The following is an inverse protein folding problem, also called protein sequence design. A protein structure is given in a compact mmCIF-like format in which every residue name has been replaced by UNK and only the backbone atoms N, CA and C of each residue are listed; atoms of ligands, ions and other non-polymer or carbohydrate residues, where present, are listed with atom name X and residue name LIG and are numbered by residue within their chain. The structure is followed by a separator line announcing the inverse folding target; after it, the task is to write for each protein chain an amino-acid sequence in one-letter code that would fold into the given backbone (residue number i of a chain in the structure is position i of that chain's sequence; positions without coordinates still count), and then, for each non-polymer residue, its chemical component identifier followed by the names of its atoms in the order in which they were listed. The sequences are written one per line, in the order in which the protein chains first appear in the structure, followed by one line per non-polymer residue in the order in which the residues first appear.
data_IF_276186709760
#
_entry.id   IF_276186709760
#
_cell.length_a   1.000
_cell.length_b   1.000
_cell.length_c   1.000
_cell.angle_alpha   90.00
_cell.angle_beta   90.00
_cell.angle_gamma   90.00
#
_symmetry.space_group_name_H-M   'P 1'
#
loop_
_entity.id
_entity.type
_entity.pdbx_description
1 polymer ?
#
# COMPACT_ATOMS: atom_id res chain seq x y z
N UNK A 1 -24.09 1.89 -12.92
CA UNK A 1 -23.96 1.20 -13.95
C UNK A 1 -22.90 0.20 -13.18
N UNK A 2 -22.62 -1.23 -14.08
CA UNK A 2 -21.96 -2.15 -13.15
C UNK A 2 -20.60 -1.78 -12.58
N UNK A 3 -20.34 -2.17 -11.81
CA UNK A 3 -19.13 -1.95 -11.06
C UNK A 3 -17.99 -2.65 -12.27
N UNK A 4 -16.86 -1.18 -12.11
CA UNK A 4 -15.31 -1.46 -13.13
C UNK A 4 -14.66 -1.95 -12.14
N UNK A 5 -13.89 -3.09 -12.49
CA UNK A 5 -13.07 -3.93 -11.58
C UNK A 5 -11.12 -3.67 -12.55
N UNK A 6 -10.18 -3.22 -11.62
CA UNK A 6 -8.99 -2.90 -11.71
C UNK A 6 -7.94 -3.86 -10.90
N UNK A 7 -7.79 -4.76 -11.53
CA UNK A 7 -6.60 -5.56 -11.00
C UNK A 7 -5.21 -4.99 -11.08
N UNK A 8 -4.45 -4.87 -9.81
CA UNK A 8 -3.09 -4.60 -9.80
C UNK A 8 -2.39 -6.13 -9.62
N UNK A 9 -1.09 -5.87 -10.42
CA UNK A 9 -0.17 -7.38 -10.23
C UNK A 9 1.11 -6.95 -10.74
N UNK A 10 1.95 -7.42 -10.10
CA UNK A 10 2.98 -7.20 -10.10
C UNK A 10 3.99 -8.75 -10.19
N UNK A 11 5.19 -7.67 -11.01
CA UNK A 11 6.29 -9.23 -11.36
C UNK A 11 7.76 -8.45 -10.99
N UNK A 12 8.67 -9.57 -11.92
CA UNK A 12 10.24 -8.95 -11.27
C UNK A 12 10.45 -9.63 -10.05
N UNK A 13 10.21 -8.58 -9.28
CA UNK A 13 10.62 -8.24 -7.88
C UNK A 13 9.29 -7.95 -6.58
N UNK A 14 9.39 -8.05 -5.24
CA UNK A 14 8.67 -7.64 -4.40
C UNK A 14 9.13 -5.82 -4.39
N UNK A 15 8.27 -5.32 -3.67
CA UNK A 15 8.95 -4.06 -3.66
C UNK A 15 8.06 -2.60 -4.96
N UNK A 16 7.61 -3.13 -5.85
CA UNK A 16 7.95 -2.24 -6.85
C UNK A 16 6.83 -1.33 -6.47
N UNK A 17 6.49 -1.45 -5.73
CA UNK A 17 5.06 -0.38 -5.30
C UNK A 17 3.57 -0.44 -5.90
N UNK A 18 3.04 -1.33 -6.39
CA UNK A 18 2.11 -1.90 -6.49
C UNK A 18 0.55 -1.53 -6.01
N UNK A 19 0.89 -1.06 -4.62
CA UNK A 19 0.04 -0.52 -3.70
C UNK A 19 -0.10 0.92 -3.68
N UNK A 20 1.26 1.57 -4.04
CA UNK A 20 1.35 3.21 -4.51
C UNK A 20 0.58 3.43 -5.61
N UNK A 21 1.15 2.33 -6.92
CA UNK A 21 0.37 2.50 -7.88
C UNK A 21 -1.07 2.54 -7.99
N UNK A 22 -2.16 1.41 -7.06
CA UNK A 22 -3.27 1.88 -7.03
C UNK A 22 -3.87 2.48 -6.37
N UNK A 23 -3.35 2.91 -4.84
CA UNK A 23 -3.16 4.20 -4.58
C UNK A 23 -3.92 5.46 -5.16
N UNK A 24 -2.60 5.67 -6.34
CA UNK A 24 -2.38 6.97 -7.38
C UNK A 24 -3.65 6.58 -8.09
N UNK A 25 -4.13 5.79 -9.08
CA UNK A 25 -5.15 5.56 -9.52
C UNK A 25 -6.10 5.72 -8.75
N UNK A 26 -6.34 5.03 -7.74
CA UNK A 26 -7.71 5.25 -6.93
C UNK A 26 -7.76 6.63 -6.78
N UNK A 27 -6.57 7.75 -6.70
CA UNK A 27 -6.86 9.08 -6.15
C UNK A 27 -7.28 9.56 -7.22
N UNK A 28 -6.61 9.35 -8.37
CA UNK A 28 -6.92 9.76 -9.76
C UNK A 28 -8.08 9.71 -10.24
N UNK A 29 -8.84 8.71 -9.87
CA UNK A 29 -10.36 8.31 -10.36
C UNK A 29 -11.41 9.11 -9.25
N UNK A 30 -10.98 8.93 -8.43
CA UNK A 30 -11.76 10.10 -7.14
C UNK A 30 -11.79 11.34 -7.48
N UNK A 31 -10.47 12.16 -7.74
CA UNK A 31 -10.23 13.52 -8.45
C UNK A 31 -11.09 13.83 -9.57
N UNK A 32 -11.78 13.09 -10.48
CA UNK A 32 -12.46 12.80 -11.59
C UNK A 32 -14.38 12.66 -11.14
N UNK A 33 -14.59 12.63 -9.73
CA UNK A 33 -15.89 12.26 -9.58
C UNK A 33 -15.87 10.62 -9.52
N UNK A 34 -15.76 9.76 -9.75
CA UNK A 34 -15.41 8.46 -9.36
C UNK A 34 -15.91 7.44 -7.82
N UNK A 35 -16.70 6.77 -7.35
CA UNK A 35 -16.56 6.38 -6.25
C UNK A 35 -16.09 5.32 -6.07
N UNK A 36 -14.71 5.40 -5.33
CA UNK A 36 -13.90 4.30 -6.01
C UNK A 36 -13.02 3.56 -4.75
N UNK A 37 -13.61 2.34 -4.21
CA UNK A 37 -12.61 1.68 -3.56
C UNK A 37 -11.56 0.71 -3.50
N UNK A 38 -10.64 -0.05 -3.09
CA UNK A 38 -9.66 -0.39 -2.81
C UNK A 38 -9.36 -2.16 -2.24
N UNK A 39 -9.20 -3.47 -2.43
CA UNK A 39 -9.13 -4.33 -1.85
C UNK A 39 -7.65 -4.91 -1.87
N UNK A 40 -7.32 -5.20 -0.78
CA UNK A 40 -5.99 -6.51 -0.79
C UNK A 40 -5.60 -7.89 -0.55
N UNK A 41 -4.96 -8.64 -1.65
CA UNK A 41 -5.25 -10.08 -1.84
C UNK A 41 -3.89 -10.56 -1.47
N UNK A 42 -3.50 -10.78 -0.65
CA UNK A 42 -2.01 -11.28 0.19
C UNK A 42 -1.82 -12.43 -0.11
N UNK A 43 -0.91 -13.47 -0.84
CA UNK A 43 -0.59 -15.18 -0.75
C UNK A 43 -0.68 -15.57 0.67
N UNK A 44 0.05 -15.18 1.59
CA UNK A 44 0.45 -15.49 2.92
C UNK A 44 -0.96 -16.17 3.23
N UNK A 45 -0.68 -17.72 4.41
CA UNK A 45 -1.43 -18.38 4.81
C UNK A 45 -1.95 -18.08 6.33
N UNK A 46 -1.14 -16.68 7.08
CA UNK A 46 -1.65 -16.40 7.80
C UNK A 46 -3.07 -15.62 7.81
N UNK A 47 -4.15 -15.74 8.73
CA UNK A 47 -5.07 -15.19 9.10
C UNK A 47 -5.40 -13.70 8.48
N UNK A 48 -4.23 -13.09 9.17
CA UNK A 48 -4.15 -11.05 9.20
C UNK A 48 -2.91 -11.24 10.14
N UNK A 49 -2.32 -10.26 9.76
CA UNK A 49 -0.84 -9.68 10.20
C UNK A 49 -0.82 -9.39 11.55
N UNK A 50 -1.91 -9.65 12.15
CA UNK A 50 -1.99 -9.12 13.66
C UNK A 50 -0.75 -9.66 14.57
N UNK A 51 -0.67 -11.64 14.32
CA UNK A 51 0.41 -12.10 15.13
C UNK A 51 1.75 -11.72 14.03
N UNK A 52 2.08 -10.88 13.07
CA UNK A 52 3.38 -11.15 12.24
C UNK A 52 4.06 -10.31 13.35
N UNK A 53 5.77 -10.57 13.00
CA UNK A 53 6.64 -9.67 13.38
C UNK A 53 6.83 -8.29 12.79
N UNK A 54 6.62 -7.18 13.06
CA UNK A 54 6.65 -6.23 12.74
C UNK A 54 8.07 -5.52 12.01
N UNK A 55 9.24 -6.17 12.56
CA UNK A 55 10.23 -6.04 11.86
C UNK A 55 10.45 -6.68 10.45
N UNK A 56 9.57 -7.68 10.12
CA UNK A 56 9.66 -8.71 8.85
C UNK A 56 8.80 -7.79 7.75
N UNK A 57 7.01 -7.73 8.00
CA UNK A 57 6.56 -7.20 7.41
C UNK A 57 6.07 -5.41 7.61
N UNK A 58 6.33 -4.88 8.59
CA UNK A 58 5.75 -3.46 8.71
C UNK A 58 4.87 -3.27 9.56
N UNK A 59 3.95 -2.14 9.75
CA UNK A 59 3.23 -2.24 10.74
C UNK A 59 1.90 -2.89 10.32
N UNK A 60 1.06 -3.43 11.81
CA UNK A 60 -0.49 -3.74 11.27
C UNK A 60 -1.63 -2.44 11.28
N UNK A 61 -1.63 -2.45 10.07
CA UNK A 61 -2.79 -1.58 10.06
C UNK A 61 -4.20 -1.68 10.55
N UNK A 62 -4.57 -1.08 11.41
CA UNK A 62 -6.11 -1.58 11.81
C UNK A 62 -7.27 -0.45 11.22
N UNK A 63 -8.24 -1.29 10.40
CA UNK A 63 -9.50 -0.25 10.07
C UNK A 63 -10.12 0.01 10.92
N UNK A 64 -11.66 1.05 10.58
CA UNK A 64 -12.23 1.71 11.73
C UNK A 64 -13.50 0.38 12.25
N UNK A 65 -13.14 -0.57 11.56
CA UNK A 65 -14.26 -2.07 12.02
C UNK A 65 -13.60 -2.83 13.14
N UNK A 66 -11.92 -2.23 13.23
CA UNK A 66 -11.24 -3.24 14.24
C UNK A 66 -10.11 -4.76 13.53
N UNK A 67 -10.22 -4.40 12.08
CA UNK A 67 -9.54 -5.50 11.46
C UNK A 67 -8.09 -5.38 11.23
N UNK A 68 -7.49 -6.02 11.76
CA UNK A 68 -5.65 -5.98 11.36
C UNK A 68 -5.75 -6.22 10.31
N UNK A 69 -4.78 -5.44 9.23
CA UNK A 69 -4.43 -6.08 8.07
C UNK A 69 -3.04 -5.78 7.31
N UNK A 70 -2.99 -5.53 6.53
CA UNK A 70 -1.85 -5.48 5.57
C UNK A 70 -1.11 -3.59 5.99
N UNK A 71 -0.30 -3.43 5.60
CA UNK A 71 0.29 -1.95 5.88
C UNK A 71 -0.42 -1.57 4.14
N UNK A 72 -0.32 -1.68 2.89
CA UNK A 72 -0.68 -0.85 1.55
C UNK A 72 -2.18 -0.35 2.10
N UNK A 73 -2.87 -0.80 3.14
CA UNK A 73 -4.75 -0.49 3.62
C UNK A 73 -4.19 1.12 3.52
N UNK A 74 -3.15 1.22 4.39
CA UNK A 74 -2.85 2.46 5.12
C UNK A 74 -2.56 3.31 3.71
N UNK A 75 -1.78 3.16 2.96
CA UNK A 75 -1.90 4.43 1.81
C UNK A 75 -3.08 4.35 0.78
N UNK A 76 -4.09 3.10 0.38
CA UNK A 76 -5.24 2.92 -0.24
C UNK A 76 -6.05 4.38 1.03
N UNK A 77 -5.98 4.52 1.93
CA UNK A 77 -6.46 5.16 2.97
C UNK A 77 -5.97 6.57 2.66
N UNK A 78 -5.08 7.00 2.64
CA UNK A 78 -4.20 7.94 3.12
C UNK A 78 -4.05 8.59 1.15
N UNK A 79 -4.35 8.25 0.11
CA UNK A 79 -4.27 8.79 -1.01
C UNK A 79 -5.47 8.66 -1.57
N UNK A 80 -6.74 7.64 -1.66
CA UNK A 80 -7.94 7.90 -1.89
C UNK A 80 -8.91 8.71 -1.28
N UNK A 81 -8.70 8.69 0.17
CA UNK A 81 -9.57 9.45 1.26
C UNK A 81 -11.00 8.78 1.51
N UNK A 82 -11.00 7.74 1.42
CA UNK A 82 -11.94 6.49 1.78
C UNK A 82 -11.86 5.43 2.66
N UNK A 83 -12.70 5.15 3.74
CA UNK A 83 -12.27 4.56 4.99
C UNK A 83 -12.34 2.82 4.36
N UNK A 84 -11.81 2.42 5.01
CA UNK A 84 -11.77 0.74 4.58
C UNK A 84 -11.99 -0.16 5.24
N UNK A 85 -12.45 -1.52 5.54
CA UNK A 85 -12.99 -2.43 6.32
C UNK A 85 -12.32 -3.88 6.12
N UNK A 86 -12.51 -4.75 7.08
CA UNK A 86 -12.10 -6.60 7.24
C UNK A 86 -12.46 -7.04 6.36
N UNK A 87 -12.96 -6.33 4.85
CA UNK A 87 -13.76 -7.01 3.67
C UNK A 87 -12.32 -6.73 2.54
N UNK A 88 -12.12 -5.25 2.94
CA UNK A 88 -10.68 -5.08 2.08
C UNK A 88 -9.54 -5.26 1.83
N UNK A 89 -8.98 -6.54 3.08
CA UNK A 89 -8.04 -7.28 3.11
C UNK A 89 -8.30 -8.68 3.46
N UNK A 90 -7.77 -9.74 2.28
CA UNK A 90 -8.18 -10.99 1.97
C UNK A 90 -6.79 -11.39 2.17
N UNK A 91 -6.79 -12.70 2.93
CA UNK A 91 -5.39 -13.56 2.72
C UNK A 91 -5.84 -15.03 2.25
N UNK A 92 -4.61 -15.65 1.82
CA UNK A 92 -4.83 -16.96 1.71
C UNK A 92 -5.54 -17.79 2.41
N UNK A 93 -5.28 -17.79 3.91
CA UNK A 93 -5.24 -17.86 5.45
C UNK A 93 -6.94 -17.79 5.48
N UNK A 94 -7.16 -16.71 5.25
CA UNK A 94 -9.11 -16.57 5.33
C UNK A 94 -9.92 -17.27 4.15
N UNK A 95 -9.38 -17.57 2.99
CA UNK A 95 -9.67 -18.37 1.87
C UNK A 95 -9.80 -19.51 2.35
N UNK A 96 -8.70 -20.10 2.50
CA UNK A 96 -8.80 -22.03 2.85
C UNK A 96 -9.45 -21.88 3.95
N UNK A 97 -9.05 -20.91 5.69
CA UNK A 97 -9.83 -21.26 6.54
C UNK A 97 -11.79 -21.15 5.88
N UNK A 98 -12.07 -20.43 5.19
CA UNK A 98 -13.10 -20.49 4.87
C UNK A 98 -14.21 -21.66 4.36
N UNK A 99 -13.04 -22.51 3.25
CA UNK A 99 -13.39 -23.49 2.47
C UNK A 99 -13.32 -25.07 3.40
N UNK A 100 -12.63 -24.83 4.38
CA UNK A 100 -12.15 -25.98 5.30
C UNK A 100 -13.43 -25.87 6.31
N UNK A 101 -14.23 -24.63 6.66
CA UNK A 101 -15.37 -24.76 7.34
C UNK A 101 -16.45 -25.12 6.92
N UNK A 102 -16.63 -24.34 5.66
CA UNK A 102 -17.44 -24.95 4.85
C UNK A 102 -17.73 -26.46 4.22
N UNK A 103 -16.64 -26.95 4.17
CA UNK A 103 -16.71 -28.77 3.97
C UNK A 103 -17.16 -29.63 5.35
N UNK A 104 -16.17 -29.26 6.67
CA UNK A 104 -16.45 -29.82 7.92
C UNK A 104 -18.27 -29.72 7.98
N UNK A 105 -18.97 -28.38 7.66
CA UNK A 105 -20.20 -28.58 7.85
C UNK A 105 -21.17 -29.10 6.83
N UNK A 106 -20.53 -29.44 5.57
CA UNK A 106 -20.98 -30.68 4.70
C UNK A 106 -21.80 -29.65 3.72
N UNK A 107 -21.59 -28.65 3.54
CA UNK A 107 -21.90 -27.31 2.16
C UNK A 107 -21.54 -28.07 1.00
N UNK A 108 -20.47 -28.68 0.90
CA UNK A 108 -20.25 -29.24 -0.51
C UNK A 108 -20.99 -30.67 -0.91
N UNK A 109 -21.71 -31.19 -0.28
CA UNK A 109 -22.55 -32.21 -0.22
C UNK A 109 -21.64 -33.30 -0.41
N UNK A 110 -21.14 -33.63 -0.03
CA UNK A 110 -19.67 -34.80 -0.07
C UNK A 110 -18.84 -35.22 -1.38
N UNK A 111 -18.99 -33.83 -2.09
CA UNK A 111 -18.02 -34.09 -3.05
C UNK A 111 -16.70 -33.27 -2.83
N UNK A 112 -15.35 -33.98 -3.87
CA UNK A 112 -14.50 -33.98 -3.53
C UNK A 112 -13.91 -32.16 -4.02
N UNK A 113 -12.97 -31.85 -2.93
CA UNK A 113 -12.71 -30.25 -2.78
C UNK A 113 -11.69 -29.91 -3.48
N UNK A 114 -11.54 -28.65 -4.34
CA UNK A 114 -10.22 -29.18 -5.00
C UNK A 114 -10.29 -27.18 -4.99
N UNK A 115 -8.37 -26.54 -5.81
CA UNK A 115 -8.62 -25.67 -5.66
C UNK A 115 -9.91 -24.84 -6.96
N UNK A 116 -9.53 -25.38 -7.96
CA UNK A 116 -10.31 -25.15 -8.87
C UNK A 116 -11.58 -26.52 -8.89
N UNK A 117 -12.90 -25.72 -8.49
CA UNK A 117 -13.51 -24.50 -8.46
C UNK A 117 -13.56 -24.10 -7.60
N UNK A 118 -13.50 -24.78 -6.05
CA UNK A 118 -13.79 -24.51 -4.93
C UNK A 118 -12.95 -23.22 -4.53
N UNK A 119 -11.66 -22.66 -4.34
CA UNK A 119 -11.03 -21.82 -3.77
C UNK A 119 -10.96 -20.61 -5.02
N UNK A 120 -10.59 -21.39 -6.25
CA UNK A 120 -11.41 -19.83 -6.97
C UNK A 120 -12.57 -19.31 -7.06
N UNK A 121 -13.81 -19.97 -6.89
CA UNK A 121 -14.96 -19.62 -6.09
C UNK A 121 -15.34 -18.48 -4.88
N UNK A 122 -14.18 -18.87 -3.96
CA UNK A 122 -14.46 -18.60 -2.83
C UNK A 122 -13.56 -17.22 -3.26
N UNK A 123 -12.45 -17.37 -3.91
CA UNK A 123 -11.61 -15.65 -4.09
C UNK A 123 -12.04 -14.97 -5.00
N UNK A 124 -13.42 -15.48 -6.11
CA UNK A 124 -14.19 -14.39 -6.50
C UNK A 124 -15.08 -13.94 -6.04
N UNK A 125 -16.07 -14.48 -4.82
CA UNK A 125 -16.61 -14.32 -4.26
C UNK A 125 -16.55 -12.77 -3.28
N UNK A 126 -14.55 -12.81 -2.86
CA UNK A 126 -14.45 -11.55 -2.08
C UNK A 126 -14.39 -10.81 -2.84
N UNK A 127 -14.14 -10.81 -4.80
CA UNK A 127 -13.96 -9.64 -5.44
C UNK A 127 -14.86 -9.17 -5.58
N UNK A 128 -16.10 -9.61 -5.59
CA UNK A 128 -17.59 -9.14 -5.73
C UNK A 128 -17.96 -8.29 -4.37
N UNK A 129 -17.77 -8.73 -3.14
CA UNK A 129 -17.96 -7.92 -2.16
C UNK A 129 -17.92 -6.55 -2.02
N UNK A 130 -17.03 -5.83 -3.02
CA UNK A 130 -17.24 -4.61 -3.48
C UNK A 130 -18.17 -4.02 -3.74
N UNK A 131 -19.09 -4.77 -4.23
CA UNK A 131 -20.48 -4.06 -4.27
C UNK A 131 -21.73 -4.17 -3.43
N UNK A 132 -21.46 -4.56 -2.00
CA UNK A 132 -21.88 -4.59 -0.86
C UNK A 132 -21.83 -2.97 -0.28
N UNK A 133 -21.26 -1.98 -1.07
CA UNK A 133 -20.96 -0.69 -0.73
C UNK A 133 -21.89 -0.17 -2.11
N UNK A 134 -22.82 0.07 -1.23
CA UNK A 134 -24.39 0.24 -2.38
C UNK A 134 -24.17 1.67 -3.44
N UNK A 135 -22.65 2.29 -3.37
CA UNK A 135 -22.20 3.45 -4.55
C UNK A 135 -20.96 3.18 -5.01
N UNK A 136 -20.29 1.81 -5.01
CA UNK A 136 -18.40 1.68 -5.67
C UNK A 136 -19.28 1.58 -7.45
N UNK A 137 -18.68 2.82 -7.74
CA UNK A 137 -18.21 2.27 -9.50
C UNK A 137 -16.91 1.91 -10.03
N UNK A 138 -16.16 1.80 -9.11
CA UNK A 138 -15.11 1.67 -9.55
C UNK A 138 -14.21 0.48 -8.25
N UNK A 139 -13.56 -0.66 -8.29
CA UNK A 139 -13.11 -1.15 -7.86
C UNK A 139 -11.56 -2.19 -8.35
N UNK A 140 -10.66 -1.36 -7.16
CA UNK A 140 -9.36 -1.13 -7.27
C UNK A 140 -9.28 -2.59 -6.32
N UNK A 141 -8.30 -3.59 -7.13
CA UNK A 141 -7.83 -5.10 -6.15
C UNK A 141 -6.37 -5.06 -6.63
N UNK A 142 -5.73 -5.11 -5.44
CA UNK A 142 -4.13 -5.71 -5.55
C UNK A 142 -4.19 -6.74 -5.07
N UNK A 143 -3.43 -7.32 -6.17
CA UNK A 143 -3.02 -9.21 -6.06
C UNK A 143 -1.34 -9.06 -5.36
N UNK A 144 -1.39 -8.89 -4.00
CA UNK A 144 0.25 -9.79 -3.22
C UNK A 144 1.25 -10.95 -4.10
N UNK A 145 2.31 -10.67 -3.24
CA UNK A 145 2.77 -11.45 -4.30
C UNK A 145 3.89 -10.73 -5.90
N UNK A 146 4.59 -11.81 -6.72
CA UNK A 146 4.95 -11.88 -7.69
C UNK A 146 4.51 -12.48 -8.81
N UNK A 147 3.91 -12.14 -10.10
CA UNK A 147 3.93 -12.75 -10.96
C UNK A 147 5.16 -14.33 -11.06
N UNK A 148 4.62 -15.24 -11.18
CA UNK A 148 5.11 -16.57 -11.02
C UNK A 148 5.45 -17.35 -10.02
N UNK A 149 5.16 -16.38 -8.46
CA UNK A 149 5.39 -17.04 -7.56
C UNK A 149 3.98 -17.98 -7.24
N UNK A 150 4.21 -19.26 -6.75
CA UNK A 150 3.11 -20.39 -6.22
C UNK A 150 2.13 -20.25 -5.46
N UNK A 151 2.36 -19.20 -4.60
CA UNK A 151 1.62 -18.57 -3.01
C UNK A 151 0.16 -17.82 -4.13
N UNK A 152 0.52 -17.32 -5.37
CA UNK A 152 -0.14 -16.35 -5.65
C UNK A 152 -0.92 -16.31 -7.47
N UNK A 153 -0.81 -18.13 -7.28
CA UNK A 153 -1.67 -18.80 -8.53
C UNK A 153 -2.75 -19.06 -8.81
N UNK A 154 -3.31 -19.55 -7.44
CA UNK A 154 -4.78 -18.98 -6.91
C UNK A 154 -5.35 -17.79 -7.19
N UNK A 155 -5.11 -17.11 -6.85
CA UNK A 155 -5.61 -15.34 -7.41
C UNK A 155 -5.73 -15.08 -8.63
N UNK A 156 -4.45 -15.67 -9.13
CA UNK A 156 -4.31 -15.19 -10.39
C UNK A 156 -4.98 -16.06 -11.56
N UNK A 157 -5.19 -17.43 -10.98
CA UNK A 157 -6.40 -18.16 -11.85
C UNK A 157 -7.65 -17.45 -11.65
N UNK A 158 -7.89 -17.46 -10.39
CA UNK A 158 -9.06 -16.61 -9.87
C UNK A 158 -9.68 -15.43 -10.57
N UNK A 159 -8.67 -14.39 -11.18
CA UNK A 159 -8.55 -13.02 -11.63
C UNK A 159 -8.77 -13.51 -13.17
N UNK A 160 -8.35 -14.74 -14.18
CA UNK A 160 -8.19 -14.72 -15.11
C UNK A 160 -9.91 -15.96 -15.57
N UNK A 161 -10.46 -16.48 -14.57
CA UNK A 161 -11.87 -16.68 -14.65
C UNK A 161 -12.77 -15.35 -14.28
N UNK A 162 -12.49 -14.70 -13.51
CA UNK A 162 -13.25 -13.27 -13.31
C UNK A 162 -13.47 -12.44 -14.19
N UNK A 163 -12.30 -12.16 -15.03
CA UNK A 163 -12.34 -11.46 -16.07
C UNK A 163 -13.20 -11.92 -17.34
N UNK A 164 -13.24 -13.44 -17.16
CA UNK A 164 -14.36 -14.22 -18.48
C UNK A 164 -15.39 -13.95 -17.93
N UNK A 165 -16.14 -13.80 -16.71
CA UNK A 165 -17.31 -14.12 -16.01
C UNK A 165 -17.58 -12.60 -16.68
N UNK A 166 -17.01 -11.45 -15.99
CA UNK A 166 -17.63 -9.96 -16.42
C UNK A 166 -17.39 -9.23 -17.47
N UNK A 167 -16.72 -9.58 -18.41
CA UNK A 167 -16.19 -9.13 -19.68
C UNK A 167 -15.37 -7.93 -19.59
N UNK A 168 -14.56 -7.96 -20.33
CA UNK A 168 -13.15 -7.43 -20.46
C UNK A 168 -13.29 -5.99 -20.10
N UNK A 169 -14.73 -5.22 -20.57
CA UNK A 169 -15.19 -3.73 -21.00
C UNK A 169 -15.53 -3.70 -19.07
N UNK A 170 -15.08 -4.45 -18.58
CA UNK A 170 -15.70 -4.24 -16.83
C UNK A 170 -14.68 -4.49 -15.91
N UNK A 171 -13.61 -5.36 -16.57
CA UNK A 171 -12.37 -5.93 -16.12
C UNK A 171 -10.62 -5.63 -16.26
N UNK A 172 -9.96 -4.73 -15.99
CA UNK A 172 -9.03 -4.59 -16.95
C UNK A 172 -7.80 -5.25 -15.60
N UNK A 173 -6.34 -5.05 -16.32
CA UNK A 173 -5.27 -5.51 -15.61
C UNK A 173 -4.03 -4.59 -16.10
N UNK A 174 -3.30 -4.17 -14.78
CA UNK A 174 -2.61 -3.26 -14.48
C UNK A 174 -1.50 -4.69 -14.04
N UNK A 175 -0.33 -4.15 -14.92
CA UNK A 175 1.17 -5.39 -14.65
C UNK A 175 2.03 -4.19 -13.94
N UNK A 176 2.83 -4.05 -12.91
CA UNK A 176 3.72 -3.63 -12.67
C UNK A 176 4.63 -4.03 -12.46
N UNK A 177 5.44 -3.49 -13.22
CA UNK A 177 7.39 -4.38 -13.74
C UNK A 177 8.06 -3.13 -13.46
N UNK A 178 9.51 -3.82 -13.74
CA UNK A 178 10.86 -3.29 -13.24
C UNK A 178 11.72 -3.09 -14.97
N UNK A 179 11.89 -2.07 -14.67
CA UNK A 179 13.05 -1.65 -16.12
C UNK A 179 14.43 -1.34 -15.54
N UNK A 180 15.16 -1.76 -15.31
CA UNK A 180 16.77 -1.69 -14.45
C UNK A 180 17.08 -1.06 -15.01
N UNK A 181 18.07 -0.27 -15.04
CA UNK A 181 19.38 1.00 -15.44
C UNK A 181 20.42 -0.39 -14.97
N UNK A 182 21.43 -0.80 -16.18
CA UNK A 182 22.40 -1.41 -15.89
C UNK A 182 23.80 -0.43 -16.22
N UNK A 183 24.16 0.02 -14.81
CA UNK A 183 25.36 1.23 -14.75
C UNK A 183 26.76 0.57 -15.63
N UNK A 184 26.77 -0.40 -15.39
CA UNK A 184 27.78 -1.44 -16.32
C UNK A 184 28.06 -1.27 -17.60
N UNK A 185 26.53 -1.27 -17.97
CA UNK A 185 26.44 -1.07 -19.90
C UNK A 185 25.72 0.09 -20.44
N UNK A 186 25.34 1.39 -19.17
CA UNK A 186 24.58 1.96 -19.42
C UNK A 186 23.43 2.09 -20.40
N UNK A 187 22.59 0.95 -19.81
CA UNK A 187 21.62 1.03 -20.53
C UNK A 187 20.47 0.69 -20.15
N UNK A 188 18.91 0.39 -20.41
CA UNK A 188 17.89 0.15 -19.67
C UNK A 188 17.73 -1.43 -20.44
N UNK A 189 17.18 -2.12 -19.12
CA UNK A 189 16.99 -3.22 -19.67
C UNK A 189 15.50 -4.04 -19.75
N UNK A 190 14.58 -3.93 -20.69
CA UNK A 190 13.40 -4.38 -20.98
C UNK A 190 12.64 -6.05 -20.70
N UNK A 191 14.16 -6.46 -20.55
CA UNK A 191 13.90 -8.30 -20.36
C UNK A 191 13.50 -8.68 -19.32
N UNK A 192 13.26 -8.11 -17.98
CA UNK A 192 12.63 -8.08 -16.83
C UNK A 192 11.17 -8.39 -17.24
N UNK A 193 10.84 -7.27 -17.60
CA UNK A 193 9.50 -6.55 -17.94
C UNK A 193 8.87 -7.76 -19.01
N UNK A 194 9.73 -8.01 -20.31
CA UNK A 194 8.92 -8.97 -21.39
C UNK A 194 8.87 -10.34 -20.66
N UNK A 195 9.79 -11.23 -19.15
CA UNK A 195 9.81 -12.37 -18.83
C UNK A 195 8.85 -12.17 -17.89
N UNK A 196 8.24 -11.53 -17.14
CA UNK A 196 7.42 -11.11 -16.37
C UNK A 196 5.96 -11.23 -16.67
N UNK A 197 5.78 -9.94 -17.80
CA UNK A 197 4.54 -10.94 -19.03
C UNK A 197 3.86 -12.20 -19.33
N UNK A 198 5.52 -12.79 -19.76
CA UNK A 198 5.53 -13.69 -20.18
C UNK A 198 4.56 -14.90 -19.19
N UNK A 199 4.98 -14.66 -18.24
CA UNK A 199 4.51 -15.15 -16.84
C UNK A 199 3.09 -15.26 -17.03
N UNK A 200 2.21 -14.10 -17.11
CA UNK A 200 1.01 -14.10 -17.18
C UNK A 200 0.07 -14.48 -18.26
N UNK A 201 1.30 -14.62 -19.13
CA UNK A 201 0.30 -15.20 -20.78
C UNK A 201 0.53 -16.98 -20.67
N UNK A 202 1.63 -17.22 -19.93
CA UNK A 202 1.64 -18.26 -19.78
C UNK A 202 0.57 -19.01 -18.74
N UNK A 203 0.12 -18.44 -18.16
CA UNK A 203 -1.63 -18.81 -17.39
C UNK A 203 -2.73 -18.19 -18.15
N UNK A 204 -2.65 -17.88 -19.08
CA UNK A 204 -3.53 -17.26 -19.83
C UNK A 204 -4.30 -15.55 -19.71
N UNK A 205 -3.54 -14.65 -19.19
CA UNK A 205 -3.68 -13.69 -18.95
C UNK A 205 -2.88 -12.87 -19.66
N UNK A 206 -3.77 -11.45 -20.09
CA UNK A 206 -3.00 -10.74 -20.78
C UNK A 206 -3.39 -9.53 -20.27
N UNK A 207 -2.13 -8.57 -19.28
CA UNK A 207 -2.22 -7.44 -19.01
C UNK A 207 -2.77 -6.25 -20.13
N UNK A 208 -3.54 -5.43 -19.91
CA UNK A 208 -3.99 -4.24 -20.54
C UNK A 208 -3.58 -3.14 -20.25
N UNK A 209 -2.30 -2.95 -19.43
CA UNK A 209 -1.59 -1.28 -19.29
C UNK A 209 -0.44 -2.21 -18.16
N UNK A 210 0.84 -1.43 -18.40
CA UNK A 210 1.78 -2.08 -18.11
C UNK A 210 2.51 -0.41 -17.24
N UNK A 211 2.88 -1.14 -16.00
CA UNK A 211 3.39 0.53 -15.31
C UNK A 211 4.97 0.14 -14.89
N UNK A 212 5.69 0.73 -15.58
CA UNK A 212 7.50 0.21 -15.65
C UNK A 212 7.97 0.89 -15.12
N UNK A 213 8.45 0.63 -13.62
CA UNK A 213 9.18 1.66 -12.82
C UNK A 213 10.48 1.18 -13.19
N UNK A 214 11.35 2.57 -13.03
CA UNK A 214 12.19 2.60 -13.91
C UNK A 214 13.28 4.09 -13.13
N UNK A 215 14.75 4.16 -13.05
CA UNK A 215 15.16 4.96 -12.43
C UNK A 215 15.34 6.13 -14.05
N UNK A 216 15.23 6.13 -14.42
CA UNK A 216 15.72 6.71 -15.99
C UNK A 216 14.45 6.97 -16.82
N UNK A 217 13.95 7.91 -17.34
CA UNK A 217 13.28 8.18 -18.10
C UNK A 217 13.23 7.17 -19.07
N UNK A 218 12.15 6.67 -19.97
CA UNK A 218 11.82 5.30 -20.85
C UNK A 218 11.44 6.61 -22.38
N UNK A 219 12.35 6.50 -23.22
CA UNK A 219 12.25 6.87 -24.54
C UNK A 219 11.01 6.13 -25.56
N UNK A 220 10.70 6.44 -26.19
CA UNK A 220 10.21 6.18 -27.40
C UNK A 220 9.94 5.01 -27.95
N UNK A 221 11.44 4.61 -28.20
CA UNK A 221 12.05 3.69 -28.68
C UNK A 221 12.14 2.24 -27.53
N UNK A 222 12.19 2.42 -26.37
CA UNK A 222 12.08 1.67 -24.89
C UNK A 222 10.55 1.22 -25.07
N UNK A 223 9.50 2.22 -25.01
CA UNK A 223 8.28 2.15 -24.78
C UNK A 223 7.37 1.40 -25.85
N UNK A 224 8.01 1.39 -27.22
CA UNK A 224 7.47 0.71 -28.35
C UNK A 224 7.90 -0.54 -28.34
N UNK A 225 9.38 -1.00 -27.73
CA UNK A 225 10.19 -2.36 -27.94
C UNK A 225 9.39 -3.14 -26.76
N UNK A 226 8.75 -2.45 -25.17
CA UNK A 226 8.18 -3.21 -24.81
C UNK A 226 7.00 -3.35 -24.87
N UNK A 227 6.14 -2.70 -25.89
CA UNK A 227 4.71 -2.45 -26.31
C UNK A 227 4.78 -3.93 -27.49
N UNK A 228 5.87 -3.97 -28.33
CA UNK A 228 5.66 -4.88 -29.36
C UNK A 228 5.94 -6.35 -28.85
N UNK A 229 7.30 -6.90 -27.59
CA UNK A 229 7.31 -8.10 -27.06
C UNK A 229 6.17 -8.13 -25.71
N UNK A 230 5.46 -7.13 -25.49
CA UNK A 230 4.42 -7.47 -24.68
C UNK A 230 2.86 -7.37 -24.74
N UNK A 231 2.79 -7.48 -26.16
CA UNK A 231 1.29 -7.36 -27.07
C UNK A 231 0.42 -6.61 -26.43
N UNK A 232 0.98 -5.25 -25.86
CA UNK A 232 0.39 -4.06 -25.54
C UNK A 232 -0.09 -2.95 -26.51
N UNK A 233 -0.99 -1.37 -26.48
CA UNK A 233 -0.33 -0.73 -27.56
C UNK A 233 0.36 0.56 -26.72
N UNK A 234 1.44 1.04 -27.38
CA UNK A 234 2.37 2.06 -27.12
C UNK A 234 1.67 3.16 -25.96
N UNK A 235 0.58 3.42 -26.28
CA UNK A 235 0.23 4.59 -24.93
C UNK A 235 -0.11 3.36 -24.08
N UNK A 236 -0.04 2.20 -23.94
CA UNK A 236 -0.44 1.33 -22.60
C UNK A 236 0.58 1.00 -21.91
N UNK A 237 1.60 1.65 -22.60
CA UNK A 237 3.46 1.35 -21.43
C UNK A 237 3.12 2.92 -20.87
N UNK A 238 2.95 2.72 -19.24
CA UNK A 238 2.94 4.09 -18.80
C UNK A 238 4.49 4.09 -18.09
N UNK A 239 5.43 5.07 -17.96
CA UNK A 239 6.54 4.44 -17.46
C UNK A 239 6.22 5.32 -15.73
N UNK A 240 6.89 5.29 -14.82
CA UNK A 240 6.66 5.51 -13.48
C UNK A 240 8.04 5.66 -12.75
N UNK A 241 8.74 7.14 -12.78
CA UNK A 241 9.89 7.07 -11.69
C UNK A 241 9.92 7.13 -10.68
N UNK A 242 10.90 7.10 -9.90
CA UNK A 242 10.87 7.44 -8.57
C UNK A 242 10.84 8.65 -8.22
N UNK A 243 10.10 9.31 -7.45
CA UNK A 243 9.88 10.66 -6.85
C UNK A 243 10.02 10.74 -5.23
N UNK A 244 10.66 11.86 -5.38
CA UNK A 244 11.26 12.75 -4.25
C UNK A 244 9.91 12.51 -2.40
N UNK A 245 8.70 13.00 -3.38
CA UNK A 245 7.95 12.58 -1.94
C UNK A 245 6.97 11.63 -2.69
N UNK A 246 6.35 10.82 -2.18
CA UNK A 246 5.46 9.89 -2.55
C UNK A 246 4.24 10.27 -3.19
N UNK A 247 3.48 11.59 -2.66
CA UNK A 247 2.35 11.88 -2.65
C UNK A 247 2.62 12.83 -3.95
N UNK A 248 3.66 12.55 -4.68
CA UNK A 248 4.05 13.42 -6.27
C UNK A 248 3.56 12.25 -7.00
N UNK A 249 3.24 11.07 -6.74
CA UNK A 249 3.31 9.80 -7.45
C UNK A 249 2.07 10.27 -8.10
N UNK A 250 0.96 10.65 -7.81
CA UNK A 250 -0.45 10.67 -8.73
C UNK A 250 0.03 11.92 -9.65
N UNK A 251 0.30 12.87 -9.32
CA UNK A 251 0.69 13.70 -10.50
C UNK A 251 1.27 13.20 -11.52
N UNK A 252 2.59 12.70 -11.19
CA UNK A 252 3.37 11.91 -12.25
C UNK A 252 2.59 11.04 -13.01
N UNK A 253 1.68 10.38 -12.61
CA UNK A 253 0.93 9.50 -13.27
C UNK A 253 -0.27 9.82 -13.96
N UNK A 254 -0.77 11.15 -13.58
CA UNK A 254 -1.97 12.12 -13.81
C UNK A 254 -1.09 12.45 -15.76
N UNK A 255 0.52 13.13 -15.61
CA UNK A 255 1.04 13.23 -16.69
C UNK A 255 1.55 12.45 -17.89
N UNK A 256 1.62 10.94 -17.33
CA UNK A 256 1.61 9.62 -17.86
C UNK A 256 0.35 9.17 -18.50
N UNK A 257 -0.51 10.49 -18.09
CA UNK A 257 -2.40 9.62 -18.50
C UNK A 257 -2.48 8.29 -18.12
N UNK A 258 -1.93 7.75 -16.87
CA UNK A 258 -2.64 6.37 -16.43
C UNK A 258 -4.19 6.43 -16.02
N UNK A 259 -5.13 7.27 -15.83
CA UNK A 259 -6.55 7.05 -15.45
C UNK A 259 -7.40 7.51 -16.76
N UNK A 260 -6.63 8.10 -18.08
CA UNK A 260 -7.43 8.39 -19.19
C UNK A 260 -7.45 7.05 -19.50
N UNK A 261 -6.39 5.96 -19.36
CA UNK A 261 -5.55 4.96 -20.41
C UNK A 261 -6.50 3.71 -19.68
N UNK A 262 -6.75 3.70 -18.50
CA UNK A 262 -8.10 3.08 -17.31
C UNK A 262 -9.20 3.29 -17.95
N UNK A 263 -9.72 4.51 -18.12
CA UNK A 263 -10.83 4.57 -18.09
C UNK A 263 -11.02 4.65 -19.60
N UNK A 264 -10.79 4.59 -20.69
CA UNK A 264 -10.37 3.98 -22.08
C UNK A 264 -10.71 2.56 -22.46
N UNK A 265 -9.96 1.45 -21.85
CA UNK A 265 -10.03 0.43 -21.53
C UNK A 265 -11.36 -0.27 -20.70
N UNK A 266 -11.92 0.32 -19.62
CA UNK A 266 -12.90 0.13 -19.10
C UNK A 266 -14.53 0.80 -19.64
N UNK A 267 -14.25 1.73 -20.79
CA UNK A 267 -14.94 2.59 -21.69
C UNK A 267 -15.61 3.12 -20.75
N UNK A 268 -14.98 3.56 -20.11
CA UNK A 268 -15.67 5.09 -19.17
C UNK A 268 -15.40 6.31 -19.41
N UNK A 269 -16.55 7.46 -19.07
CA UNK A 269 -15.81 8.44 -19.37
C UNK A 269 -14.76 9.07 -18.72
N UNK A 270 -14.07 10.16 -19.11
CA UNK A 270 -12.52 10.39 -18.25
C UNK A 270 -12.54 11.83 -18.08
N UNK A 271 -13.40 12.97 -17.39
CA UNK A 271 -13.35 14.13 -17.23
C UNK A 271 -12.00 14.44 -16.28
N UNK A 272 -11.98 15.74 -16.12
CA UNK A 272 -10.68 16.57 -16.25
C UNK A 272 -10.73 16.18 -14.67
N UNK A 273 -9.17 15.98 -13.71
CA UNK A 273 -9.55 15.91 -12.56
C UNK A 273 -9.38 16.89 -11.62
N UNK A 274 -10.28 16.89 -10.23
CA UNK A 274 -9.63 18.43 -9.65
C UNK A 274 -8.58 17.92 -8.65
N UNK A 275 -7.59 18.18 -8.87
CA UNK A 275 -6.18 17.81 -7.91
C UNK A 275 -5.53 18.88 -7.27
N UNK A 276 -6.39 19.84 -7.19
CA UNK A 276 -6.16 21.57 -6.63
C UNK A 276 -5.73 20.80 -5.28
N UNK A 277 -6.36 20.97 -4.41
CA UNK A 277 -5.92 20.50 -3.04
C UNK A 277 -4.59 19.54 -2.82
N UNK A 278 -4.30 18.63 -3.75
CA UNK A 278 -3.68 17.84 -3.51
C UNK A 278 -2.18 17.72 -3.80
N UNK A 279 -2.17 19.27 -5.10
CA UNK A 279 -1.02 20.16 -5.58
C UNK A 279 -0.69 20.88 -4.63
N UNK A 280 -1.80 21.63 -4.10
CA UNK A 280 -1.04 22.57 -2.76
C UNK A 280 -0.69 21.81 -1.62
N UNK A 281 -1.08 20.73 -1.21
CA UNK A 281 -0.34 19.46 -0.35
C UNK A 281 0.81 19.30 -0.63
N UNK A 282 1.24 18.85 -2.22
CA UNK A 282 2.37 18.72 -2.15
C UNK A 282 3.25 19.89 -2.64
N UNK A 283 2.90 21.11 -3.36
CA UNK A 283 3.87 21.91 -2.76
C UNK A 283 4.57 22.60 -1.48
N UNK A 284 3.22 22.67 -0.31
CA UNK A 284 3.37 22.78 1.18
C UNK A 284 4.76 21.87 1.66
N UNK A 285 4.60 20.67 1.00
CA UNK A 285 6.14 19.81 1.49
C UNK A 285 7.13 20.01 0.80
N UNK A 286 7.24 20.60 -0.29
CA UNK A 286 8.30 20.86 -1.18
C UNK A 286 8.72 21.94 -0.75
N UNK A 287 8.17 22.79 -0.18
CA UNK A 287 8.43 24.22 0.52
C UNK A 287 8.35 24.58 1.95
N UNK A 288 8.79 23.93 2.77
CA UNK A 288 8.80 24.32 4.12
C UNK A 288 9.44 25.38 4.38
N UNK A 289 8.59 26.05 5.61
CA UNK A 289 9.02 27.27 5.90
C UNK A 289 9.82 27.07 7.10
N UNK A 290 9.52 26.14 7.68
CA UNK A 290 10.27 25.16 9.34
C UNK A 290 10.83 24.09 8.87
N UNK A 291 11.73 24.12 10.14
CA UNK A 291 12.18 22.58 10.81
C UNK A 291 12.08 22.39 11.97
N UNK A 292 11.58 21.03 12.13
CA UNK A 292 11.38 20.28 13.66
C UNK A 292 11.95 18.97 13.61
N UNK A 293 12.42 18.86 14.70
CA UNK A 293 13.10 17.42 14.82
C UNK A 293 12.43 16.33 15.82
N UNK A 294 11.73 15.47 15.80
CA UNK A 294 10.80 14.81 16.59
C UNK A 294 11.72 13.36 16.87
N UNK A 295 11.91 13.35 17.75
CA UNK A 295 12.83 11.41 18.26
C UNK A 295 11.39 10.18 18.41
N UNK A 296 10.70 9.56 17.41
CA UNK A 296 10.09 8.56 17.38
C UNK A 296 11.11 7.37 18.08
N UNK A 297 10.47 7.49 19.40
CA UNK A 297 11.65 6.09 21.06
C UNK A 297 10.74 4.90 20.70
N UNK A 298 11.15 3.69 20.12
CA UNK A 298 10.25 2.58 20.01
C UNK A 298 11.22 1.63 19.88
N UNK A 299 10.73 0.01 19.86
CA UNK A 299 11.05 -1.07 19.80
C UNK A 299 11.15 -1.89 18.43
N UNK A 300 10.68 -0.96 17.34
CA UNK A 300 10.95 -1.92 16.21
C UNK A 300 11.59 -0.74 15.03
N UNK A 301 12.34 0.03 15.61
CA UNK A 301 12.66 1.19 14.99
C UNK A 301 13.96 0.65 13.71
N UNK A 302 14.51 -0.82 13.96
CA UNK A 302 15.20 -1.48 12.46
C UNK A 302 14.76 -1.49 11.55
N UNK A 303 13.12 -1.82 11.18
CA UNK A 303 12.54 -1.46 9.96
C UNK A 303 11.67 -0.08 10.21
N UNK A 304 11.80 0.78 9.64
CA UNK A 304 10.74 1.92 9.57
C UNK A 304 9.62 1.63 9.33
N UNK A 305 9.38 0.89 8.37
CA UNK A 305 7.86 0.25 8.15
C UNK A 305 7.30 -0.04 8.99
N UNK A 306 7.62 -0.40 10.53
CA UNK A 306 7.34 -0.59 11.62
C UNK A 306 6.33 -0.03 11.93
N UNK A 307 6.85 1.45 11.86
CA UNK A 307 6.00 2.64 12.48
C UNK A 307 5.45 3.82 10.81
N UNK A 308 5.17 3.50 10.22
CA UNK A 308 5.08 4.08 9.00
C UNK A 308 3.81 5.04 8.98
N UNK A 309 2.42 4.67 9.51
CA UNK A 309 0.80 5.63 10.01
C UNK A 309 1.89 6.59 11.28
N UNK A 310 2.39 6.38 12.21
CA UNK A 310 3.02 7.18 12.87
C UNK A 310 3.88 8.16 12.50
N UNK A 311 4.78 7.85 11.28
CA UNK A 311 5.40 9.00 10.55
C UNK A 311 4.70 9.88 9.37
N UNK A 312 3.60 9.39 8.65
CA UNK A 312 3.09 9.61 7.91
C UNK A 312 1.89 10.27 8.85
N UNK A 313 1.48 10.39 9.90
CA UNK A 313 0.86 11.51 10.68
C UNK A 313 1.59 13.11 10.90
N UNK A 314 2.81 12.16 11.22
CA UNK A 314 3.50 13.39 11.54
C UNK A 314 4.41 14.63 10.83
N UNK A 315 4.32 13.78 9.27
CA UNK A 315 4.56 14.49 8.42
C UNK A 315 3.21 15.23 7.60
N UNK A 316 2.16 14.93 7.91
CA UNK A 316 0.79 15.28 7.48
C UNK A 316 0.90 16.30 8.49
N UNK A 317 1.00 16.74 9.51
CA UNK A 317 0.90 17.44 10.84
C UNK A 317 1.83 18.58 10.46
N UNK A 318 3.38 17.99 9.98
CA UNK A 318 4.33 18.91 9.77
C UNK A 318 3.75 20.19 8.45
N UNK A 319 3.67 19.30 7.43
CA UNK A 319 2.74 20.30 6.20
C UNK A 319 2.07 21.27 6.32
N UNK A 320 0.51 20.25 7.19
CA UNK A 320 -0.51 21.23 7.85
C UNK A 320 -0.07 23.05 8.22
N UNK A 321 1.32 22.54 8.50
CA UNK A 321 2.08 23.72 9.79
C UNK A 321 2.94 24.53 9.18
N UNK A 322 3.30 24.48 8.01
CA UNK A 322 4.17 24.61 6.76
C UNK A 322 5.38 24.09 7.24
N UNK A 323 6.11 23.13 8.04
CA UNK A 323 6.84 22.45 8.80
C UNK A 323 7.61 21.16 7.94
N UNK A 324 8.92 20.90 7.99
CA UNK A 324 9.98 19.87 7.63
C UNK A 324 9.50 19.30 8.89
N UNK A 325 9.66 17.61 8.97
CA UNK A 325 9.65 16.64 10.57
C UNK A 325 10.98 15.97 9.95
N UNK A 326 11.78 16.24 10.97
CA UNK A 326 12.87 15.17 11.11
C UNK A 326 12.79 14.15 11.93
N UNK A 327 12.93 12.76 11.57
CA UNK A 327 12.52 11.87 12.41
C UNK A 327 13.79 11.39 12.81
N UNK A 328 14.12 11.60 14.66
CA UNK A 328 15.26 10.65 15.03
C UNK A 328 14.58 9.57 15.55
N UNK A 329 15.38 8.48 15.13
CA UNK A 329 15.00 6.99 15.41
C UNK A 329 15.75 6.65 16.52
N UNK A 330 14.83 6.58 17.64
CA UNK A 330 15.69 5.90 18.82
C UNK A 330 14.88 4.37 19.08
N UNK A 331 16.03 3.82 18.95
CA UNK A 331 15.84 2.35 20.09
C UNK A 331 15.61 2.23 21.65
N UNK A 332 14.06 2.32 22.13
CA UNK A 332 14.02 2.42 23.24
C UNK A 332 15.06 1.58 24.47
N UNK A 333 15.57 0.34 23.69
CA UNK A 333 16.72 -0.42 24.64
C UNK A 333 18.11 -0.16 24.99
N UNK A 334 18.49 1.05 24.32
CA UNK A 334 19.35 1.81 24.12
C UNK A 334 19.68 3.11 25.17
N UNK A 335 18.44 3.52 25.65
CA UNK A 335 18.23 4.48 26.30
C UNK A 335 18.16 4.18 28.12
N UNK A 336 18.62 4.83 28.80
CA UNK A 336 19.00 4.67 30.14
C UNK A 336 18.94 5.71 30.74
N UNK A 337 18.96 6.31 32.04
CA UNK A 337 19.34 7.59 33.09
C UNK A 337 20.85 8.43 32.73
N UNK A 338 21.74 7.48 32.59
CA UNK A 338 22.86 7.73 32.33
C UNK A 338 23.39 8.27 31.10
N UNK A 339 22.50 7.90 29.79
CA UNK A 339 22.66 8.46 28.70
C UNK A 339 21.40 9.23 27.66
N UNK A 340 20.27 9.53 28.56
CA UNK A 340 19.49 9.58 27.91
C UNK A 340 19.21 11.26 27.59
N UNK A 341 19.98 12.08 28.21
CA UNK A 341 20.78 13.93 27.62
C UNK A 341 20.88 13.46 26.08
N UNK A 342 22.00 12.64 25.89
CA UNK A 342 22.92 12.48 24.43
C UNK A 342 21.66 12.07 22.96
N UNK A 343 20.45 11.60 24.00
CA UNK A 343 19.37 11.02 22.79
C UNK A 343 18.56 12.36 22.24
N UNK A 344 18.28 13.24 23.17
CA UNK A 344 16.81 14.05 23.70
C UNK A 344 17.59 15.44 23.56
N UNK A 345 18.87 16.02 23.60
CA UNK A 345 19.31 17.69 23.89
C UNK A 345 18.89 18.45 22.88
N UNK A 346 18.97 17.45 21.59
CA UNK A 346 18.70 18.21 20.02
C UNK A 346 17.51 17.91 19.70
N UNK A 347 16.33 18.01 20.28
CA UNK A 347 15.13 17.70 19.87
C UNK A 347 14.04 18.84 19.95
N UNK A 348 12.89 18.66 19.25
CA UNK A 348 12.03 19.77 19.20
C UNK A 348 10.55 18.80 20.12
N UNK A 349 10.29 17.62 19.95
CA UNK A 349 9.11 17.03 20.72
C UNK A 349 9.84 15.72 20.55
N UNK A 350 9.38 14.36 21.19
CA UNK A 350 9.22 13.08 21.42
C UNK A 350 7.69 12.74 21.52
N UNK A 351 7.68 11.14 21.08
CA UNK A 351 6.52 10.47 20.77
C UNK A 351 7.56 8.84 20.80
N UNK A 352 6.75 8.67 21.84
CA UNK A 352 6.84 6.56 22.11
C UNK A 352 5.53 6.01 21.48
N UNK A 353 5.58 5.90 20.71
CA UNK A 353 4.32 4.63 19.82
C UNK A 353 3.87 3.37 21.16
N UNK A 354 2.75 2.99 20.76
CA UNK A 354 2.77 1.95 21.42
C UNK A 354 3.73 0.48 20.97
N UNK A 355 3.64 -0.73 21.66
CA UNK A 355 4.40 -1.77 21.67
C UNK A 355 4.05 -3.02 22.97
N UNK A 356 3.99 -4.26 22.48
CA UNK A 356 3.45 -5.22 23.40
C UNK A 356 4.43 -5.86 23.75
N UNK A 357 4.68 -6.37 25.20
CA UNK A 357 5.42 -7.27 25.93
C UNK A 357 6.58 -5.91 26.49
N UNK A 358 7.67 -6.59 27.40
CA UNK A 358 8.78 -5.92 28.48
C UNK A 358 9.73 -5.07 27.73
N UNK A 359 9.96 -5.52 26.72
CA UNK A 359 11.72 -5.32 25.98
C UNK A 359 11.33 -4.13 25.30
N UNK A 360 12.21 -2.79 26.08
CA UNK A 360 12.67 -1.54 25.88
C UNK A 360 11.74 -0.79 27.03
N UNK A 361 11.01 -1.33 27.64
CA UNK A 361 9.92 -0.10 28.71
C UNK A 361 10.76 0.58 29.45
N UNK A 362 11.78 0.35 30.04
CA UNK A 362 12.56 1.16 31.03
C UNK A 362 13.07 2.75 30.18
N UNK A 363 13.37 2.16 28.72
CA UNK A 363 14.27 3.77 28.33
C UNK A 363 12.94 4.37 27.58
N UNK A 364 11.98 3.78 27.06
CA UNK A 364 10.55 4.53 27.03
C UNK A 364 10.51 5.32 28.60
N UNK A 365 10.19 4.58 29.85
CA UNK A 365 10.19 5.48 30.91
C UNK A 365 11.31 6.63 31.16
N UNK A 366 12.33 6.19 31.04
CA UNK A 366 13.38 7.77 31.14
C UNK A 366 12.96 8.57 29.94
N UNK A 367 12.71 8.14 29.14
CA UNK A 367 12.41 8.82 27.38
C UNK A 367 11.08 10.37 28.11
N UNK A 368 10.46 9.44 28.46
CA UNK A 368 9.25 10.31 29.07
C UNK A 368 9.17 10.80 30.11
N UNK A 369 10.38 10.47 31.32
CA UNK A 369 10.51 11.42 32.36
C UNK A 369 11.51 12.42 32.03
N UNK A 370 12.18 12.30 31.25
CA UNK A 370 13.18 13.23 30.48
C UNK A 370 12.16 14.39 29.55
N UNK A 371 11.48 13.97 28.96
CA UNK A 371 10.40 15.31 28.07
C UNK A 371 9.78 15.94 29.08
N UNK A 372 8.94 15.53 30.10
CA UNK A 372 8.25 16.28 31.23
C UNK A 372 9.06 17.30 32.15
N UNK A 373 10.29 16.33 32.41
CA UNK A 373 11.58 17.34 33.12
C UNK A 373 11.87 18.45 32.61
N UNK A 374 12.35 18.42 31.23
CA UNK A 374 12.75 19.65 30.39
C UNK A 374 11.80 19.95 29.39
N UNK A 375 10.24 19.98 29.77
CA UNK A 375 9.28 20.98 28.75
C UNK A 375 9.38 20.30 27.76
N UNK A 376 10.05 19.28 26.80
CA UNK A 376 9.71 18.71 25.71
C UNK A 376 8.39 18.70 25.39
N UNK A 377 7.52 18.69 24.37
CA UNK A 377 6.54 17.91 24.16
C UNK A 377 6.47 16.90 23.86
N UNK A 378 5.68 16.38 24.12
CA UNK A 378 5.45 14.66 24.51
C UNK A 378 4.42 14.10 23.72
N UNK A 379 4.17 13.23 23.18
CA UNK A 379 2.64 11.98 22.73
C UNK A 379 3.54 11.02 23.11
N UNK A 380 2.13 10.29 23.87
CA UNK A 380 2.53 9.16 24.15
C UNK A 380 0.86 8.22 23.37
N UNK A 381 0.54 8.31 22.42
CA UNK A 381 -0.84 7.93 21.83
C UNK A 381 -1.66 6.21 21.84
N UNK A 382 -1.05 5.79 22.95
CA UNK A 382 -0.88 4.12 23.13
C UNK A 382 -1.11 4.11 24.54
N UNK A 383 -0.12 2.99 25.07
CA UNK A 383 0.03 2.66 26.42
C UNK A 383 0.58 3.40 27.11
N UNK A 384 1.64 4.24 26.92
CA UNK A 384 2.49 5.40 27.34
C UNK A 384 1.82 6.94 27.63
N UNK A 385 0.42 7.48 27.37
CA UNK A 385 -0.45 8.66 27.58
C UNK A 385 -0.41 8.65 29.18
N UNK A 386 -0.48 7.63 29.92
CA UNK A 386 -0.88 8.10 31.13
C UNK A 386 0.69 8.45 32.13
N UNK A 387 1.76 7.99 31.37
CA UNK A 387 3.21 8.31 32.37
C UNK A 387 3.26 9.26 32.42
N UNK A 388 2.72 10.72 31.23
CA UNK A 388 2.98 11.54 31.71
C UNK A 388 2.72 12.96 32.90
N UNK A 389 1.94 12.58 33.01
CA UNK A 389 0.76 13.42 33.78
C UNK A 389 0.61 13.09 35.26
N UNK A 390 0.99 13.68 35.89
CA UNK A 390 0.69 13.43 37.27
C UNK A 390 -0.73 13.42 37.80
N UNK A 391 -1.41 12.45 37.83
CA UNK A 391 -3.15 12.32 37.56
C UNK A 391 -3.97 12.79 38.50
N UNK A 392 -3.43 14.07 38.50
CA UNK A 392 -4.61 15.16 39.20
C UNK A 392 -5.51 15.80 38.27
N UNK A 393 -4.62 16.07 37.13
CA UNK A 393 -5.01 17.17 36.33
C UNK A 393 -5.94 16.27 34.88
N UNK A 394 -7.31 16.27 34.94
CA UNK A 394 -7.91 16.27 33.74
C UNK A 394 -8.13 16.79 33.21
N UNK A 395 -7.69 16.85 31.53
CA UNK A 395 -7.78 18.05 30.81
C UNK A 395 -9.55 17.47 29.98
#
# INVERSE_FOLDING_TARGET
MPVKYVFVTGGVVSGLGKGITAASLGRLLKARGYKVTSQKFDPYINMDPGTMNPIQHGEVFVTDDGAETDLDLGHYERFIDEKLNKQSNVTTGKVYWSILNKERRGDFGGHTVQVIPHVTNEIKSRFYHNEDASETEVAIIEIGGTAGDIESQPFLEALRQFQHEVGHENCILIHVTLIPYLKASGELKTKPTQASVKELQGMGIQPDILVCRSDLPLDDDIKAKIAQFCNVPKKRVIQNLDVDILYELPLAMEKEKLANVACECLNMECPQPDLTDWIDMVNAWKHPKHKVKVALVGKYVSLHDAYISVVEALKHGAVANNAEVEIKWVDSELVSDYNVDSFFSDVDGIIVPGGFGDRGIEGMICSIRYAREHKIPYLGPVSYTHLTLPTTERV
#
